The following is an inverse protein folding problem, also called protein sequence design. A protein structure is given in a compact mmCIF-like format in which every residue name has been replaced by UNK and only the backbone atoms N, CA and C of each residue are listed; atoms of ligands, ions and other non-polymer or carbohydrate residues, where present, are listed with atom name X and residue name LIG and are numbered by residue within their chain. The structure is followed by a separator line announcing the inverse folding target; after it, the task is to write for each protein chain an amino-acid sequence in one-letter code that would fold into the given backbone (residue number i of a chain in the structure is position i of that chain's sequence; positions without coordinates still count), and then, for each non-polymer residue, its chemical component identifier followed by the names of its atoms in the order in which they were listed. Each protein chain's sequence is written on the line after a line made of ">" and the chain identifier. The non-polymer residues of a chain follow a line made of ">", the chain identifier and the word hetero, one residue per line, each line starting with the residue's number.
data_IF_483398533529
#
_entry.id   IF_483398533529
#
_cell.length_a   1.000
_cell.length_b   1.000
_cell.length_c   1.000
_cell.angle_alpha   90.00
_cell.angle_beta   90.00
_cell.angle_gamma   90.00
#
_symmetry.space_group_name_H-M   'P 1'
#
loop_
_entity.id
_entity.type
_entity.pdbx_description
1 polymer ?
#
# COMPACT_ATOMS: atom_id res chain seq x y z
N UNK A 1 16.29 4.98 -1.97
CA UNK A 1 15.24 5.56 -3.24
C UNK A 1 14.55 4.55 -3.82
N UNK A 2 15.07 4.20 -5.34
CA UNK A 2 14.51 3.57 -6.02
C UNK A 2 14.29 1.65 -5.41
N UNK A 3 14.42 1.39 -4.40
CA UNK A 3 14.20 0.21 -4.07
C UNK A 3 12.99 0.46 -3.43
N UNK A 4 12.52 1.30 -3.10
CA UNK A 4 11.49 1.75 -2.15
C UNK A 4 10.49 2.21 -2.96
N UNK A 5 10.40 3.08 -4.01
CA UNK A 5 9.60 3.40 -5.04
C UNK A 5 9.25 2.18 -5.80
N UNK A 6 10.11 1.09 -6.03
CA UNK A 6 9.69 -0.13 -6.71
C UNK A 6 8.87 -0.84 -5.77
N UNK A 7 9.17 -0.94 -4.44
CA UNK A 7 8.49 -1.91 -2.90
C UNK A 7 7.42 -1.03 -3.31
N UNK A 8 6.85 0.00 -3.12
CA UNK A 8 6.01 1.41 -2.62
C UNK A 8 4.59 0.89 -3.87
N UNK A 9 4.98 0.98 -5.32
CA UNK A 9 4.34 0.84 -6.40
C UNK A 9 3.45 -0.79 -6.71
N UNK A 10 5.13 -1.78 -6.66
CA UNK A 10 4.38 -2.76 -6.60
C UNK A 10 3.49 -3.54 -5.89
N UNK A 11 3.82 -2.86 -4.14
CA UNK A 11 2.67 -3.09 -3.40
C UNK A 11 1.03 -2.64 -3.19
N UNK A 12 1.42 -1.37 -3.85
CA UNK A 12 -0.01 -0.46 -4.31
C UNK A 12 -0.56 -1.27 -5.90
N UNK A 13 0.17 -1.66 -6.77
CA UNK A 13 -0.47 -2.51 -7.88
C UNK A 13 -0.76 -3.85 -7.65
N UNK A 14 -0.58 -4.50 -6.48
CA UNK A 14 -0.30 -6.15 -5.66
C UNK A 14 -1.83 -5.96 -5.62
N UNK A 15 -2.05 -4.96 -4.22
CA UNK A 15 -3.20 -4.89 -3.46
C UNK A 15 -4.69 -4.52 -4.39
N UNK A 16 -4.33 -3.55 -5.79
CA UNK A 16 -5.25 -3.30 -6.39
C UNK A 16 -5.84 -4.36 -7.47
N UNK A 17 -4.63 -4.76 -7.82
CA UNK A 17 -4.77 -6.39 -8.68
C UNK A 17 -5.76 -7.29 -8.04
N UNK A 18 -5.24 -7.57 -7.24
CA UNK A 18 -6.18 -8.47 -5.94
C UNK A 18 -6.78 -7.94 -5.05
N UNK A 19 -7.63 -6.67 -5.70
CA UNK A 19 -8.82 -6.67 -4.73
C UNK A 19 -10.62 -7.31 -5.18
N UNK A 20 -10.09 -7.86 -6.05
CA UNK A 20 -11.56 -9.16 -6.44
C UNK A 20 -10.84 -10.65 -6.13
N UNK A 21 -10.16 -10.68 -5.89
CA UNK A 21 -9.34 -12.53 -5.48
C UNK A 21 -8.53 -12.53 -4.04
N UNK A 22 -8.71 -13.64 -3.81
CA UNK A 22 -8.33 -14.30 -2.43
C UNK A 22 -6.84 -14.22 -2.39
N UNK A 23 -6.36 -13.63 -1.75
CA UNK A 23 -4.94 -13.24 -1.50
C UNK A 23 -4.62 -13.98 -0.02
N UNK A 24 -3.29 -14.67 0.31
CA UNK A 24 -2.71 -15.14 1.39
C UNK A 24 -4.17 -15.59 2.30
N UNK A 25 -4.28 -14.61 3.43
CA UNK A 25 -5.55 -15.13 4.30
C UNK A 25 -6.94 -14.42 4.14
N UNK A 26 -6.52 -13.44 3.31
CA UNK A 26 -8.03 -12.21 3.44
C UNK A 26 -8.39 -12.66 1.96
N UNK A 27 -10.03 -12.69 1.86
CA UNK A 27 -10.97 -13.31 1.35
C UNK A 27 -11.78 -12.07 0.90
N UNK A 28 -11.14 -10.66 0.09
CA UNK A 28 -12.07 -9.33 -0.47
C UNK A 28 -13.16 -10.36 -1.40
N UNK A 29 -13.44 -11.22 -1.85
CA UNK A 29 -14.60 -11.71 -2.77
C UNK A 29 -15.88 -12.03 -2.12
N UNK A 30 -15.37 -12.44 -0.43
CA UNK A 30 -16.56 -12.48 0.43
C UNK A 30 -16.86 -11.26 0.84
N UNK A 31 -16.19 -10.16 0.70
CA UNK A 31 -16.01 -8.90 2.07
C UNK A 31 -16.29 -7.83 1.39
N UNK A 32 -17.39 -6.85 0.73
CA UNK A 32 -17.67 -5.56 -0.03
C UNK A 32 -16.23 -4.56 0.69
N UNK A 33 -16.24 -4.39 1.94
CA UNK A 33 -15.95 -3.54 2.99
C UNK A 33 -13.68 -4.32 2.73
N UNK A 34 -13.79 -4.91 2.66
CA UNK A 34 -12.22 -5.21 2.41
C UNK A 34 -11.65 -5.24 1.27
N UNK A 35 -12.71 -5.29 -0.02
CA UNK A 35 -12.21 -5.00 -1.39
C UNK A 35 -11.86 -3.35 -1.26
N UNK A 36 -12.98 -2.61 -0.56
CA UNK A 36 -12.95 -1.18 -0.92
C UNK A 36 -11.40 -0.83 0.29
N UNK A 37 -11.34 -1.24 1.04
CA UNK A 37 -9.75 -1.27 1.81
C UNK A 37 -8.88 -1.52 0.86
N UNK A 38 -8.48 -2.88 0.14
CA UNK A 38 -7.62 -2.75 -0.74
C UNK A 38 -7.15 -1.75 -2.18
N UNK A 39 -8.40 -1.80 -2.59
CA UNK A 39 -8.50 -1.04 -3.63
C UNK A 39 -8.45 0.83 -3.02
N UNK A 40 -8.86 1.10 -2.16
CA UNK A 40 -8.02 2.72 -1.67
C UNK A 40 -6.53 2.75 -1.36
N UNK A 41 -6.05 1.54 -0.50
CA UNK A 41 -4.55 1.39 0.42
C UNK A 41 -3.74 1.18 -0.86
N UNK A 42 -4.19 0.57 -2.50
CA UNK A 42 -3.54 0.24 -3.36
C UNK A 42 -3.39 1.04 -4.44
N UNK A 43 -4.45 2.08 -4.45
CA UNK A 43 -4.20 3.13 -5.04
C UNK A 43 -3.40 4.47 -4.79
N UNK A 44 -3.41 4.78 -3.10
CA UNK A 44 -2.64 5.71 -2.20
C UNK A 44 -1.19 4.99 -2.55
N UNK A 45 -1.05 3.77 -2.28
CA UNK A 45 0.27 3.47 -1.96
C UNK A 45 0.88 3.21 -3.81
N UNK A 46 0.45 3.31 -4.74
CA UNK A 46 0.85 3.60 -6.27
C UNK A 46 1.00 5.07 -6.72
N UNK A 47 0.30 5.82 -6.10
CA UNK A 47 0.18 7.52 -6.10
C UNK A 47 1.37 7.55 -5.10
N UNK A 48 1.86 6.92 -3.80
CA UNK A 48 3.22 7.33 -3.23
C UNK A 48 4.48 7.01 -3.65
N UNK A 49 4.21 5.56 -4.48
CA UNK A 49 4.95 5.11 -5.47
C UNK A 49 5.59 6.39 -6.52
N UNK A 50 5.04 6.92 -7.48
CA UNK A 50 4.94 7.72 -8.24
C UNK A 50 5.49 8.97 -8.23
N UNK A 51 4.88 9.23 -6.60
CA UNK A 51 5.14 10.69 -5.88
C UNK A 51 6.74 10.21 -5.78
N UNK A 52 7.32 9.51 -5.04
CA UNK A 52 8.32 8.93 -4.68
C UNK A 52 9.55 8.93 -6.09
N UNK A 53 9.21 8.14 -7.20
CA UNK A 53 10.12 8.20 -8.40
C UNK A 53 10.19 9.83 -8.82
N UNK A 54 9.61 10.49 -8.99
CA UNK A 54 9.40 12.27 -9.05
C UNK A 54 10.66 12.52 -7.72
N UNK A 55 10.32 12.21 -6.69
CA UNK A 55 11.77 12.98 -5.87
C UNK A 55 12.67 12.23 -6.07
N UNK A 56 12.72 11.16 -6.25
CA UNK A 56 14.31 10.30 -6.67
C UNK A 56 15.19 10.92 -7.80
N UNK A 57 14.22 11.35 -9.36
CA UNK A 57 14.99 12.27 -9.85
C UNK A 57 15.27 13.84 -9.78
N UNK A 58 14.22 14.87 -8.77
CA UNK A 58 14.83 15.47 -7.99
C UNK A 58 15.95 15.91 -7.07
N UNK A 59 16.27 14.59 -7.03
CA UNK A 59 17.41 14.67 -5.52
C UNK A 59 17.51 15.37 -4.66
N UNK A 60 16.56 15.73 -3.61
CA UNK A 60 16.06 16.65 -2.75
C UNK A 60 15.13 16.43 -1.77
N UNK A 61 16.82 15.81 -0.80
CA UNK A 61 17.09 15.49 0.34
C UNK A 61 15.52 15.61 1.76
N UNK A 62 15.12 17.06 1.42
CA UNK A 62 13.68 16.95 2.29
C UNK A 62 12.86 16.27 2.01
N UNK A 63 12.46 16.68 0.95
CA UNK A 63 10.95 16.17 -0.08
C UNK A 63 11.45 14.50 -0.13
N UNK A 64 12.37 13.73 -0.36
CA UNK A 64 12.80 12.72 0.12
C UNK A 64 12.02 12.07 1.76
N UNK A 65 12.65 12.36 2.52
CA UNK A 65 12.13 12.53 3.53
C UNK A 65 10.70 12.31 4.31
N UNK A 66 10.17 13.83 3.67
CA UNK A 66 8.91 13.67 3.30
C UNK A 66 8.03 13.08 3.56
N UNK A 67 8.23 11.84 1.55
CA UNK A 67 7.82 10.87 1.01
C UNK A 67 7.73 9.75 1.90
N UNK A 68 8.98 9.08 2.56
CA UNK A 68 9.54 8.05 3.38
C UNK A 68 7.99 8.24 4.41
N UNK A 69 8.17 9.36 5.62
CA UNK A 69 7.63 8.88 6.17
C UNK A 69 6.06 9.40 6.12
N UNK A 70 5.42 9.91 4.88
CA UNK A 70 3.66 9.52 4.96
C UNK A 70 3.35 8.02 3.96
N UNK A 71 4.38 7.88 3.43
CA UNK A 71 4.65 6.43 3.26
C UNK A 71 4.34 5.39 4.15
N UNK A 72 5.50 5.29 5.22
CA UNK A 72 6.08 4.43 6.18
C UNK A 72 4.25 4.59 6.75
N UNK A 73 3.98 5.61 7.46
CA UNK A 73 2.33 6.28 7.41
C UNK A 73 1.24 5.55 7.03
N UNK A 74 1.31 5.51 5.42
CA UNK A 74 0.07 4.69 4.72
C UNK A 74 0.07 2.84 5.11
N UNK A 75 1.44 2.40 4.82
CA UNK A 75 1.12 1.56 4.98
C UNK A 75 1.07 0.91 6.21
N UNK A 76 1.70 1.34 7.13
CA UNK A 76 1.32 0.90 8.79
C UNK A 76 -0.32 0.96 9.09
N UNK A 77 -0.85 2.11 8.23
CA UNK A 77 -2.54 2.28 8.84
C UNK A 77 -3.40 1.12 7.85
N UNK A 78 -3.15 0.73 6.79
CA UNK A 78 -3.02 -0.37 5.42
C UNK A 78 -2.74 -2.00 6.60
N UNK A 79 -1.75 -1.98 6.82
CA UNK A 79 -1.26 -3.39 8.02
C UNK A 79 -3.01 -3.34 9.18
N UNK A 80 -2.16 -2.50 9.89
CA UNK A 80 -3.27 -2.10 11.13
C UNK A 80 -5.50 -2.25 10.86
N UNK A 81 -5.49 -1.79 9.54
CA UNK A 81 -6.99 -2.02 9.09
C UNK A 81 -7.18 -3.58 8.70
N UNK A 82 -5.99 -3.86 8.06
CA UNK A 82 -6.01 -5.59 7.68
C UNK A 82 -6.01 -6.72 8.67
N UNK A 83 -5.16 -6.46 9.51
CA UNK A 83 -5.41 -7.23 10.97
C UNK A 83 -7.04 -7.45 11.31
N UNK A 84 -7.94 -6.40 11.22
CA UNK A 84 -9.25 -6.48 11.77
C UNK A 84 -9.76 -7.69 10.71
N UNK A 85 -9.17 -8.31 9.72
CA UNK A 85 -9.99 -8.82 8.75
C UNK A 85 -8.65 -10.81 9.48
N UNK A 86 -7.90 -10.77 10.23
CA UNK A 86 -6.57 -11.62 10.23
C UNK A 86 -8.02 -12.88 10.64
N UNK A 87 -7.85 -14.04 10.54
CA UNK A 87 -8.34 -15.11 11.61
C UNK A 87 -7.99 -14.99 12.77
N UNK A 88 -9.08 -14.72 13.88
CA UNK A 88 -8.44 -15.09 15.25
C UNK A 88 -8.73 -16.42 15.64
N UNK A 89 -7.62 -17.04 15.80
CA UNK A 89 -7.73 -18.67 16.29
C UNK A 89 -8.30 -18.75 17.43
N UNK A 90 -9.44 -19.43 17.66
CA UNK A 90 -10.05 -19.85 18.29
C UNK A 90 -9.00 -21.12 18.84
#
# INVERSE_FOLDING_TARGET
>A
MVCYTLLSFGLGWYFFSHRQKSFLVFHPENTPALSHVLTGGGIVLMVIGVISAIATVMNNFIFISMILLVGVVAIISLQLILVHWFPKGE
#
